data_IF_190696874832
#
_entry.id   IF_190696874832
#
_cell.length_a   1.000
_cell.length_b   1.000
_cell.length_c   1.000
_cell.angle_alpha   90.00
_cell.angle_beta   90.00
_cell.angle_gamma   90.00
#
_symmetry.space_group_name_H-M   'P 1'
#
loop_
_entity.id
_entity.type
_entity.pdbx_description
1 polymer ?
#
# COMPACT_ATOMS: atom_id res chain seq x y z
N UNK A 1 -1.02 14.54 -18.23
CA UNK A 1 -1.47 16.07 -17.97
C UNK A 1 -2.95 16.24 -17.94
N UNK A 2 -4.16 15.51 -18.81
CA UNK A 2 -5.30 15.88 -18.77
C UNK A 2 -5.90 15.44 -17.32
N UNK A 3 -5.83 14.49 -16.72
CA UNK A 3 -6.26 14.13 -15.64
C UNK A 3 -5.57 15.30 -14.40
N UNK A 4 -4.95 15.93 -14.19
CA UNK A 4 -3.89 16.89 -13.45
C UNK A 4 -4.45 18.24 -13.93
N UNK A 5 -4.92 18.75 -15.01
CA UNK A 5 -5.53 20.14 -15.60
C UNK A 5 -7.35 19.75 -14.76
N UNK A 6 -7.57 18.55 -14.86
CA UNK A 6 -8.93 18.67 -14.20
C UNK A 6 -9.13 18.63 -12.48
N UNK A 7 -8.28 18.06 -12.03
CA UNK A 7 -8.16 17.94 -10.51
C UNK A 7 -7.71 19.21 -10.18
N UNK A 8 -6.74 20.30 -10.77
CA UNK A 8 -6.41 21.70 -10.38
C UNK A 8 -7.93 22.60 -10.83
N UNK A 9 -8.80 22.68 -12.19
CA UNK A 9 -9.36 23.40 -12.30
C UNK A 9 -11.09 23.09 -12.21
N UNK A 10 -11.27 21.73 -11.52
CA UNK A 10 -12.49 21.51 -11.07
C UNK A 10 -12.39 20.15 -9.97
N UNK A 11 -11.61 21.05 -8.95
CA UNK A 11 -10.81 20.10 -7.26
C UNK A 11 -12.60 19.32 -6.58
N UNK A 12 -13.59 20.59 -6.89
CA UNK A 12 -15.17 19.39 -6.16
C UNK A 12 -15.08 18.33 -7.04
N UNK A 13 -15.67 18.45 -8.12
CA UNK A 13 -16.32 17.58 -9.13
C UNK A 13 -15.04 16.25 -9.45
N UNK A 14 -14.10 16.91 -9.12
CA UNK A 14 -12.86 15.50 -9.06
C UNK A 14 -13.38 14.67 -7.56
N UNK A 15 -13.24 15.29 -6.85
CA UNK A 15 -12.81 14.65 -5.29
C UNK A 15 -14.70 13.90 -5.75
N UNK A 16 -15.48 13.99 -6.11
CA UNK A 16 -17.15 13.36 -6.07
C UNK A 16 -16.54 12.65 -6.71
N UNK A 17 -16.15 12.50 -8.11
CA UNK A 17 -15.27 11.23 -9.37
C UNK A 17 -14.56 10.11 -8.17
N UNK A 18 -13.95 10.85 -7.75
CA UNK A 18 -12.89 10.17 -7.11
C UNK A 18 -13.56 8.91 -6.07
N UNK A 19 -14.78 9.54 -5.43
CA UNK A 19 -15.31 8.56 -4.15
C UNK A 19 -16.19 7.99 -5.12
N UNK A 20 -17.04 8.19 -6.10
CA UNK A 20 -17.73 7.10 -6.67
C UNK A 20 -16.27 6.09 -6.96
N UNK A 21 -15.52 6.02 -8.16
CA UNK A 21 -14.41 5.50 -7.99
C UNK A 21 -13.74 4.43 -6.84
N UNK A 22 -14.10 5.35 -5.79
CA UNK A 22 -13.97 4.57 -5.06
C UNK A 22 -15.28 3.46 -4.00
N UNK A 23 -15.76 3.66 -3.79
CA UNK A 23 -17.31 3.15 -3.59
C UNK A 23 -17.10 1.69 -4.73
N UNK A 24 -17.18 2.01 -6.31
CA UNK A 24 -17.14 0.74 -6.83
C UNK A 24 -16.27 0.14 -6.52
N UNK A 25 -15.01 0.53 -6.73
CA UNK A 25 -13.44 -0.37 -6.11
C UNK A 25 -13.64 -1.35 -5.17
N UNK A 26 -14.38 -0.74 -3.56
CA UNK A 26 -14.86 -1.47 -2.82
C UNK A 26 -15.89 -2.48 -3.14
N UNK A 27 -16.86 -2.39 -4.06
CA UNK A 27 -17.98 -3.22 -3.85
C UNK A 27 -17.38 -4.30 -4.94
N UNK A 28 -16.45 -4.25 -5.89
CA UNK A 28 -15.73 -5.27 -6.60
C UNK A 28 -14.85 -5.66 -6.07
N UNK A 29 -13.83 -5.52 -4.59
CA UNK A 29 -12.94 -5.79 -3.98
C UNK A 29 -13.78 -6.67 -3.10
N UNK A 30 -15.58 -6.84 -2.54
CA UNK A 30 -16.06 -7.48 -1.67
C UNK A 30 -16.23 -8.77 -2.39
N UNK A 31 -16.94 -8.29 -3.56
CA UNK A 31 -17.16 -9.61 -4.51
C UNK A 31 -16.36 -10.67 -5.34
N UNK A 32 -14.83 -10.14 -5.27
CA UNK A 32 -13.52 -11.09 -5.55
C UNK A 32 -13.56 -11.73 -3.68
N UNK A 33 -13.74 -10.73 -2.58
CA UNK A 33 -13.86 -11.67 -1.47
C UNK A 33 -14.76 -12.64 -1.43
N UNK A 34 -15.69 -12.74 -1.57
CA UNK A 34 -16.88 -13.40 -1.77
C UNK A 34 -16.73 -14.16 -2.62
N UNK A 35 -15.71 -14.66 -3.53
CA UNK A 35 -15.72 -15.45 -4.88
C UNK A 35 -14.27 -16.38 -4.32
N UNK A 36 -14.14 -15.97 -2.91
CA UNK A 36 -13.03 -16.52 -2.53
C UNK A 36 -11.89 -16.27 -2.42
N UNK A 37 -11.40 -14.80 -2.72
CA UNK A 37 -10.33 -14.69 -2.75
C UNK A 37 -9.68 -14.24 -1.27
N UNK A 38 -8.59 -14.65 -0.86
CA UNK A 38 -7.36 -14.80 0.37
C UNK A 38 -6.63 -13.59 0.70
N UNK A 39 -6.34 -12.70 0.23
CA UNK A 39 -5.73 -11.81 -0.31
C UNK A 39 -5.82 -10.83 -1.25
N UNK A 40 -6.10 -9.57 -1.16
CA UNK A 40 -6.50 -8.51 -2.13
C UNK A 40 -5.66 -7.33 -2.09
N UNK A 41 -5.38 -6.88 -3.41
CA UNK A 41 -4.70 -5.54 -3.80
C UNK A 41 -5.14 -4.40 -4.03
N UNK A 42 -4.88 -3.50 -3.63
CA UNK A 42 -5.39 -2.01 -4.65
C UNK A 42 -4.20 -1.09 -4.71
N UNK A 43 -3.84 -1.09 -6.13
CA UNK A 43 -2.97 -0.23 -6.92
C UNK A 43 -3.34 0.96 -7.20
N UNK A 44 -2.28 2.17 -6.63
CA UNK A 44 -1.91 3.32 -7.51
C UNK A 44 -1.06 3.61 -8.19
N UNK A 45 -0.66 2.85 -9.13
CA UNK A 45 0.32 2.79 -9.92
C UNK A 45 0.90 4.20 -10.69
N UNK A 46 -0.04 5.21 -10.16
CA UNK A 46 0.80 6.88 -10.50
C UNK A 46 0.59 7.95 -9.81
N UNK A 47 0.06 7.31 -8.47
CA UNK A 47 0.47 8.11 -6.84
C UNK A 47 1.53 8.88 -7.15
N UNK A 48 2.74 8.51 -7.17
CA UNK A 48 3.60 9.59 -7.31
C UNK A 48 4.12 10.60 -8.75
N UNK A 49 3.08 10.47 -9.64
CA UNK A 49 2.92 11.83 -10.09
C UNK A 49 2.21 12.99 -9.11
N UNK A 50 1.66 12.70 -8.20
CA UNK A 50 1.16 13.66 -7.71
C UNK A 50 1.99 14.46 -6.28
N UNK A 51 2.19 15.71 -6.18
CA UNK A 51 3.02 16.29 -5.01
C UNK A 51 2.66 15.33 -3.73
N UNK A 52 2.92 15.88 -2.77
CA UNK A 52 2.74 15.25 -1.61
C UNK A 52 1.37 16.01 -0.87
N UNK A 53 1.04 17.38 -1.44
CA UNK A 53 -0.34 17.68 -0.90
C UNK A 53 -1.05 17.33 -1.53
N UNK A 54 -1.23 17.23 -2.79
CA UNK A 54 -1.94 16.69 -3.61
C UNK A 54 -2.54 15.32 -3.56
N UNK A 55 -1.73 14.10 -3.33
CA UNK A 55 -1.58 13.17 -2.81
C UNK A 55 -2.48 12.56 -1.75
N UNK A 56 -2.38 13.30 -0.37
CA UNK A 56 -3.44 13.98 0.26
C UNK A 56 -4.65 13.95 0.21
N UNK A 57 -5.14 15.11 -0.86
CA UNK A 57 -6.12 15.33 -1.07
C UNK A 57 -6.94 14.64 -2.11
N UNK A 58 -5.73 14.12 -3.14
CA UNK A 58 -6.71 13.36 -4.37
C UNK A 58 -6.66 11.92 -4.54
N UNK A 59 -5.74 11.44 -3.43
CA UNK A 59 -5.74 9.72 -3.31
C UNK A 59 -5.93 9.48 -2.13
N UNK A 60 -5.12 9.71 -1.18
CA UNK A 60 -5.27 9.26 0.06
C UNK A 60 -6.28 8.71 0.67
N UNK A 61 -7.07 9.99 0.96
CA UNK A 61 -8.63 9.79 0.77
C UNK A 61 -9.63 8.49 0.75
N UNK A 62 -9.13 8.27 -0.29
CA UNK A 62 -10.12 7.33 -1.25
C UNK A 62 -9.34 5.89 -1.11
N UNK A 63 -8.25 5.98 -0.96
CA UNK A 63 -7.39 4.60 -0.68
C UNK A 63 -7.92 4.22 0.53
N UNK A 64 -8.16 5.28 1.74
CA UNK A 64 -8.40 4.98 3.22
C UNK A 64 -10.16 4.59 3.10
N UNK A 65 -10.86 5.14 2.33
CA UNK A 65 -12.43 4.85 2.18
C UNK A 65 -12.81 3.62 1.44
N UNK A 66 -11.69 3.15 0.52
CA UNK A 66 -11.78 1.62 -0.24
C UNK A 66 -11.15 0.65 0.87
N UNK A 67 -10.38 0.80 1.67
CA UNK A 67 -10.03 -0.20 2.73
C UNK A 67 -11.34 -0.14 4.14
N UNK A 68 -11.99 0.93 4.54
CA UNK A 68 -12.90 1.33 5.68
C UNK A 68 -14.18 0.42 4.76
N UNK A 69 -14.95 0.63 3.64
CA UNK A 69 -15.55 0.16 3.07
C UNK A 69 -16.29 -0.93 3.09
N UNK A 70 -14.60 -1.86 2.63
CA UNK A 70 -14.77 -2.98 2.59
C UNK A 70 -14.80 -3.75 3.68
N UNK A 71 -14.24 -3.15 4.26
CA UNK A 71 -14.90 -4.08 5.96
C UNK A 71 -15.84 -3.70 6.70
N UNK A 72 -16.65 -2.77 6.18
CA UNK A 72 -17.75 -2.18 6.75
C UNK A 72 -18.54 -3.29 5.76
N UNK A 73 -18.36 -4.10 4.45
CA UNK A 73 -19.44 -4.51 3.67
C UNK A 73 -19.55 -5.95 4.47
N UNK A 74 -18.24 -6.63 4.54
CA UNK A 74 -17.91 -7.58 5.10
C UNK A 74 -17.94 -7.89 6.62
N UNK A 75 -18.36 -7.26 6.84
CA UNK A 75 -18.94 -7.26 9.02
C UNK A 75 -20.18 -7.27 8.49
N UNK A 76 -20.67 -6.04 7.68
CA UNK A 76 -21.80 -6.58 7.71
C UNK A 76 -22.59 -8.00 7.33
N UNK A 77 -22.07 -8.64 6.28
CA UNK A 77 -21.87 -10.12 6.28
C UNK A 77 -21.53 -10.91 6.86
N UNK A 78 -21.34 -10.74 8.24
CA UNK A 78 -20.55 -11.52 8.71
C UNK A 78 -19.00 -12.28 8.57
N UNK A 79 -18.64 -11.42 7.83
CA UNK A 79 -17.41 -12.59 6.88
C UNK A 79 -15.99 -11.93 7.51
N UNK A 80 -15.05 -12.73 8.21
CA UNK A 80 -14.06 -12.07 8.21
C UNK A 80 -13.47 -11.44 6.55
N UNK A 81 -12.69 -10.07 7.40
CA UNK A 81 -11.77 -9.28 5.97
C UNK A 81 -10.38 -9.87 5.71
N UNK A 82 -9.86 -10.46 4.42
CA UNK A 82 -8.45 -10.86 4.31
C UNK A 82 -7.73 -9.85 4.44
N UNK A 83 -6.07 -10.11 4.84
CA UNK A 83 -5.09 -9.34 4.42
C UNK A 83 -5.24 -8.23 3.08
N UNK A 84 -5.64 -6.63 3.39
CA UNK A 84 -5.50 -5.79 2.23
C UNK A 84 -3.99 -4.89 2.10
N UNK A 85 -4.04 -5.29 0.66
CA UNK A 85 -2.54 -4.95 0.65
C UNK A 85 -2.87 -3.32 -0.78
N UNK A 86 -2.00 -2.01 0.50
CA UNK A 86 -1.86 -1.12 -1.14
C UNK A 86 -1.00 -1.04 -1.77
N UNK A 87 -0.76 -0.55 -2.57
CA UNK A 87 0.57 -0.67 -3.83
C UNK A 87 0.72 1.11 -4.51
N UNK A 88 1.21 1.96 -3.66
CA UNK A 88 1.09 3.35 -3.93
C UNK A 88 2.63 3.95 -4.49
N UNK A 89 2.76 3.58 -5.53
CA UNK A 89 3.87 3.57 -6.49
C UNK A 89 4.70 5.12 -6.42
N UNK A 90 5.73 4.88 -6.29
CA UNK A 90 6.06 6.63 -6.28
C UNK A 90 5.70 7.98 -4.78
N UNK A 91 4.77 6.78 -4.30
CA UNK A 91 4.42 8.45 -3.26
C UNK A 91 4.72 7.95 -1.86
N UNK A 92 5.24 6.43 -1.42
CA UNK A 92 5.92 6.09 -0.35
C UNK A 92 7.62 7.16 0.39
N UNK A 93 8.45 7.56 -1.05
CA UNK A 93 9.20 8.59 -0.50
C UNK A 93 8.91 9.52 0.69
N UNK A 94 7.69 10.10 0.42
CA UNK A 94 7.06 11.02 1.29
C UNK A 94 5.63 10.83 1.95
N UNK A 95 5.13 9.92 1.67
CA UNK A 95 3.78 9.85 2.48
C UNK A 95 3.59 8.49 3.25
N UNK A 96 4.72 7.95 2.99
CA UNK A 96 4.62 5.88 3.98
C UNK A 96 4.13 6.48 5.22
N UNK A 97 4.29 7.21 6.37
CA UNK A 97 3.55 7.54 7.21
C UNK A 97 1.76 7.33 7.07
N UNK A 98 1.53 8.59 6.04
CA UNK A 98 -0.02 8.57 6.04
C UNK A 98 -0.37 7.32 5.59
N UNK A 99 0.10 6.52 4.58
CA UNK A 99 -0.02 5.44 4.05
C UNK A 99 -0.29 4.08 4.56
N UNK A 100 0.78 3.81 6.15
CA UNK A 100 0.97 2.96 6.85
C UNK A 100 -0.87 3.13 7.92
N UNK A 101 -1.77 4.28 7.97
CA UNK A 101 -2.43 4.40 8.62
C UNK A 101 -3.74 4.39 7.84
N UNK A 102 -3.38 4.50 6.49
CA UNK A 102 -4.95 4.05 5.71
C UNK A 102 -6.04 2.88 5.63
N UNK A 103 -5.59 1.95 7.12
CA UNK A 103 -6.33 0.94 7.25
C UNK A 103 -6.23 -0.48 6.65
N UNK A 104 -4.48 -0.33 5.25
CA UNK A 104 -4.02 -1.72 5.26
C UNK A 104 -3.48 -2.57 5.85
N UNK A 105 -2.82 -3.69 5.84
CA UNK A 105 -2.07 -4.78 6.40
C UNK A 105 -1.37 -4.73 5.75
N UNK A 106 -0.86 -4.61 4.53
CA UNK A 106 0.25 -4.80 4.18
C UNK A 106 0.94 -3.71 2.60
N UNK A 107 1.64 -3.01 3.33
CA UNK A 107 2.22 -2.02 2.19
C UNK A 107 3.13 -2.63 1.21
N UNK A 108 2.15 -2.20 0.19
CA UNK A 108 3.37 -3.00 -1.37
C UNK A 108 4.69 -1.72 -1.58
N UNK A 109 5.71 -2.00 -1.84
CA UNK A 109 7.09 -1.04 -1.89
C UNK A 109 7.21 -1.24 -3.41
N UNK A 110 7.75 0.11 -4.07
CA UNK A 110 8.10 -0.08 -5.41
C UNK A 110 9.50 0.21 -5.31
N UNK A 111 10.44 -0.11 -6.22
CA UNK A 111 11.81 -1.06 -6.66
C UNK A 111 12.61 0.33 -5.64
N UNK A 112 12.24 1.87 -5.69
CA UNK A 112 13.11 2.96 -5.60
C UNK A 112 12.95 3.24 -4.18
N UNK A 113 12.19 1.98 -3.30
CA UNK A 113 12.26 2.48 -2.02
C UNK A 113 13.02 1.70 -1.63
N UNK A 114 14.22 2.07 -0.37
CA UNK A 114 14.71 1.05 0.64
C UNK A 114 13.71 0.35 1.04
N UNK A 115 13.77 -0.98 1.80
CA UNK A 115 13.10 -1.79 2.46
C UNK A 115 12.96 -1.31 3.99
N UNK A 116 14.58 -0.77 4.30
CA UNK A 116 15.04 -0.48 5.52
C UNK A 116 13.97 0.95 6.20
N UNK A 117 13.64 1.66 5.43
CA UNK A 117 13.14 2.97 5.34
C UNK A 117 11.86 2.77 5.47
N UNK A 118 10.86 1.61 4.92
CA UNK A 118 9.66 1.31 5.38
C UNK A 118 9.38 1.08 6.17
N UNK A 119 10.87 -0.40 6.78
CA UNK A 119 10.64 -1.11 8.13
C UNK A 119 10.67 0.28 9.37
N UNK A 120 11.68 0.85 9.29
CA UNK A 120 11.75 2.08 10.25
C UNK A 120 10.49 3.04 10.66
N UNK A 121 9.80 3.09 9.25
CA UNK A 121 8.34 3.65 9.31
C UNK A 121 7.46 2.95 10.08
N UNK A 122 7.17 1.62 9.80
CA UNK A 122 6.35 1.06 10.08
C UNK A 122 6.59 0.48 12.23
N UNK A 123 7.96 0.22 12.27
CA UNK A 123 8.23 0.46 13.57
C UNK A 123 7.73 1.63 14.45
N UNK A 124 8.21 3.01 13.88
CA UNK A 124 7.71 4.04 14.26
C UNK A 124 5.87 4.32 14.46
N UNK A 125 5.44 3.60 13.99
CA UNK A 125 4.13 3.78 13.94
C UNK A 125 3.73 3.01 14.96
N UNK A 126 3.97 1.62 15.10
CA UNK A 126 4.03 0.74 15.87
C UNK A 126 4.05 1.44 17.41
N UNK A 127 5.37 1.81 17.59
CA UNK A 127 5.71 2.34 18.88
C UNK A 127 4.72 3.77 19.56
N UNK A 128 5.00 3.86 18.37
CA UNK A 128 3.76 5.55 18.90
C UNK A 128 2.37 4.93 19.19
N UNK A 129 2.07 3.70 18.55
CA UNK A 129 0.82 3.17 18.97
C UNK A 129 0.62 2.90 20.35
N UNK A 130 1.10 2.13 20.72
CA UNK A 130 1.95 1.22 22.13
C UNK A 130 1.71 2.76 23.22
N UNK A 131 1.94 4.07 23.07
CA UNK A 131 1.89 4.89 23.38
C UNK A 131 0.72 5.49 23.63
N UNK A 132 -0.08 6.01 22.57
CA UNK A 132 -1.47 6.22 22.44
C UNK A 132 -2.92 5.15 22.69
N UNK A 133 -2.34 4.20 23.00
CA UNK A 133 -3.06 2.90 23.34
C UNK A 133 -4.09 3.24 24.64
N UNK A 134 -2.92 4.19 25.67
CA UNK A 134 -3.44 4.26 26.58
C UNK A 134 -4.22 5.41 27.22
N UNK A 135 -4.61 6.22 26.20
CA UNK A 135 -5.61 6.90 25.67
C UNK A 135 -6.60 6.65 25.38
N UNK A 136 -7.64 6.60 25.74
CA UNK A 136 -9.21 6.25 25.48
C UNK A 136 -9.21 6.74 23.65
N UNK A 137 -9.97 4.85 23.09
CA UNK A 137 -11.10 5.49 22.43
C UNK A 137 -10.97 5.12 20.69
N UNK A 138 -10.15 5.08 20.16
CA UNK A 138 -10.14 5.29 18.52
C UNK A 138 -9.49 3.41 18.47
N UNK A 139 -10.62 2.96 17.74
CA UNK A 139 -10.13 1.71 17.19
C UNK A 139 -9.18 1.77 16.12
N UNK A 140 -7.86 2.03 16.12
CA UNK A 140 -6.53 1.48 15.39
C UNK A 140 -6.84 -0.16 15.09
N UNK A 141 -7.02 -0.39 14.12
CA UNK A 141 -6.91 -1.57 13.08
C UNK A 141 -5.33 -2.11 14.16
N UNK A 142 -5.81 -3.40 15.34
CA UNK A 142 -4.08 -3.49 15.83
C UNK A 142 -3.93 -5.00 15.37
N UNK A 143 -3.63 -4.84 14.09
CA UNK A 143 -2.93 -5.87 13.04
C UNK A 143 -1.37 -5.49 12.99
N UNK A 144 -0.23 -6.37 12.66
CA UNK A 144 0.96 -5.95 12.34
C UNK A 144 0.88 -5.62 10.80
N UNK A 145 1.45 -4.63 10.50
CA UNK A 145 1.81 -4.08 9.21
C UNK A 145 2.68 -5.28 8.47
N UNK A 146 2.44 -5.70 7.56
CA UNK A 146 3.30 -6.32 6.44
C UNK A 146 3.94 -5.69 5.21
N UNK A 147 4.88 -5.89 4.99
CA UNK A 147 5.66 -5.02 3.75
C UNK A 147 5.43 -6.22 2.54
N UNK A 148 5.59 -5.80 1.45
CA UNK A 148 5.35 -6.61 0.01
C UNK A 148 6.74 -5.44 -0.83
N UNK A 149 7.29 -6.85 -1.66
CA UNK A 149 8.20 -6.07 -2.77
C UNK A 149 9.63 -6.67 -2.45
N UNK A 150 10.60 -6.34 -2.93
CA UNK A 150 10.54 -5.14 -3.88
C UNK A 150 11.60 -4.88 -5.36
N UNK A 151 11.78 -6.44 -5.67
CA UNK A 151 13.19 -6.38 -6.39
C UNK A 151 12.52 -5.99 -7.52
N UNK A 152 13.74 -4.66 -8.05
CA UNK A 152 13.42 -4.13 -9.66
C UNK A 152 13.02 -5.38 -10.61
N UNK A 153 12.19 -5.23 -11.38
CA UNK A 153 11.94 -6.11 -12.38
C UNK A 153 12.77 -6.36 -13.25
N UNK A 154 13.25 -4.76 -14.03
CA UNK A 154 14.74 -4.96 -14.80
C UNK A 154 15.67 -6.14 -14.27
N UNK A 155 15.71 -6.53 -13.42
CA UNK A 155 16.82 -7.63 -12.57
C UNK A 155 16.40 -8.52 -13.54
N UNK A 156 15.36 -9.00 -13.60
CA UNK A 156 15.32 -10.27 -14.63
C UNK A 156 15.56 -10.65 -15.78
N UNK A 157 15.82 -9.66 -16.43
CA UNK A 157 17.02 -9.47 -17.57
C UNK A 157 18.48 -10.04 -17.76
N UNK A 158 18.79 -9.69 -16.02
CA UNK A 158 19.84 -10.28 -15.78
C UNK A 158 20.49 -11.87 -15.88
N UNK A 159 21.91 -12.09 -15.91
CA UNK A 159 22.20 -13.67 -15.77
C UNK A 159 21.62 -14.38 -14.08
N UNK A 160 21.46 -15.11 -13.97
CA UNK A 160 21.05 -15.67 -12.88
C UNK A 160 21.93 -15.61 -12.03
N UNK A 161 22.81 -15.53 -11.70
CA UNK A 161 23.91 -15.32 -10.81
C UNK A 161 23.47 -13.95 -9.98
N UNK A 162 23.20 -12.81 -11.05
CA UNK A 162 22.94 -11.34 -10.56
C UNK A 162 21.85 -10.95 -10.03
N UNK A 163 20.75 -12.35 -10.13
CA UNK A 163 19.15 -12.32 -9.74
C UNK A 163 19.34 -12.79 -8.59
N UNK A 164 19.90 -14.04 -8.65
CA UNK A 164 20.19 -14.90 -7.27
C UNK A 164 20.71 -13.43 -5.94
N UNK A 165 21.73 -13.31 -6.19
CA UNK A 165 22.24 -12.24 -5.72
C UNK A 165 21.76 -11.04 -5.22
N UNK A 166 20.68 -10.27 -6.24
CA UNK A 166 20.09 -9.10 -5.73
C UNK A 166 18.53 -9.83 -5.15
N UNK A 167 18.19 -10.86 -5.00
CA UNK A 167 17.14 -11.50 -4.19
C UNK A 167 17.81 -11.81 -2.71
N UNK A 168 19.15 -12.64 -2.56
CA UNK A 168 19.83 -12.17 -1.56
C UNK A 168 19.89 -11.13 -0.57
N UNK A 169 20.74 -10.18 -1.22
CA UNK A 169 20.36 -8.68 -0.89
C UNK A 169 18.96 -7.68 -0.46
N UNK A 170 17.41 -8.64 -1.37
CA UNK A 170 16.81 -7.76 -0.34
C UNK A 170 16.29 -8.45 0.75
N UNK A 171 16.61 -9.73 0.85
CA UNK A 171 16.38 -10.32 2.56
C UNK A 171 17.78 -9.96 3.49
N UNK A 172 18.60 -9.76 3.56
CA UNK A 172 20.03 -9.50 4.18
C UNK A 172 19.60 -7.62 4.75
N UNK A 173 19.26 -7.74 6.18
CA UNK A 173 19.44 -6.69 6.97
C UNK A 173 20.44 -5.54 6.74
N UNK A 174 21.75 -6.37 7.43
CA UNK A 174 23.02 -5.40 6.51
C UNK A 174 23.12 -4.92 5.39
N UNK A 175 22.41 -5.08 4.38
CA UNK A 175 22.58 -4.38 3.02
C UNK A 175 21.17 -3.52 3.16
N UNK A 176 20.41 -2.80 3.94
CA UNK A 176 19.38 -2.48 3.47
C UNK A 176 17.97 -2.73 3.63
N UNK A 177 18.18 -4.49 3.17
CA UNK A 177 17.04 -5.00 2.83
C UNK A 177 15.40 -5.41 4.35
N UNK A 178 14.75 -6.58 3.84
CA UNK A 178 13.96 -6.46 4.53
C UNK A 178 14.44 -7.22 5.94
N UNK A 179 14.86 -8.28 6.21
CA UNK A 179 15.77 -8.46 6.73
C UNK A 179 14.74 -10.21 7.53
N UNK A 180 15.47 -11.14 7.94
CA UNK A 180 14.32 -12.24 8.40
C UNK A 180 13.40 -12.04 9.42
N UNK A 181 12.90 -11.11 10.01
CA UNK A 181 12.27 -10.85 11.21
C UNK A 181 10.86 -9.74 10.67
N UNK A 182 9.72 -10.89 10.71
CA UNK A 182 8.37 -9.49 10.22
C UNK A 182 7.63 -10.18 9.02
N UNK A 183 6.27 -10.21 9.20
CA UNK A 183 5.92 -10.46 7.62
C UNK A 183 6.31 -9.53 6.34
N UNK A 184 6.28 -10.71 5.38
CA UNK A 184 6.71 -9.99 4.05
C UNK A 184 6.15 -10.84 3.25
N UNK A 185 5.65 -10.59 2.08
CA UNK A 185 4.95 -10.62 1.04
C UNK A 185 6.27 -10.80 -0.49
N UNK A 186 7.12 -11.92 -0.83
CA UNK A 186 8.30 -11.58 -1.40
C UNK A 186 7.48 -11.31 -2.85
N UNK A 187 8.13 -10.33 -3.47
CA UNK A 187 7.67 -9.78 -5.35
C UNK A 187 8.40 -9.03 -5.85
N UNK A 188 7.92 -8.54 -6.93
CA UNK A 188 8.83 -7.28 -7.61
C UNK A 188 8.16 -6.18 -7.52
N UNK A 189 9.26 -4.99 -7.31
CA UNK A 189 8.60 -3.54 -6.94
C UNK A 189 8.00 -3.07 -8.05
N UNK A 190 7.63 -3.68 -9.29
CA UNK A 190 6.56 -3.25 -10.28
C UNK A 190 5.54 -4.36 -11.25
N UNK A 191 5.51 -4.53 -12.11
CA UNK A 191 5.01 -5.44 -13.21
C UNK A 191 6.28 -5.87 -14.08
N UNK A 192 6.25 -7.03 -14.42
CA UNK A 192 7.01 -7.49 -15.54
C UNK A 192 7.51 -6.33 -16.67
N UNK A 193 7.91 -5.55 -17.36
CA UNK A 193 7.94 -5.35 -18.89
C UNK A 193 7.73 -6.58 -19.77
N UNK A 194 6.57 -6.43 -20.44
CA UNK A 194 6.60 -7.57 -21.96
C UNK A 194 8.20 -7.06 -22.50
N UNK A 195 8.63 -8.16 -23.02
CA UNK A 195 9.67 -8.08 -23.98
C UNK A 195 9.05 -7.77 -25.10
#
# INVERSE_FOLDING_TARGET
DKAKRWLFNYPEESCVLLQRIADECAKFLVAQICAGAQIIQVFDSWAGELSPADFRTFALPYLSSIAEQVRDHLASMSIESPPMIVYAKGALGHSIHEIIKSGYNVIGLDHTIEPMVARAAVKKARDGKTKMSQVAGTKGSGHPIALQGNLDPAVLYAKPEVIQERVRRMFKTSTGGFGGQGALVCNLGHGITPG
#
